data_IF_211648321124
#
_entry.id   IF_211648321124
#
_cell.length_a   1.000
_cell.length_b   1.000
_cell.length_c   1.000
_cell.angle_alpha   90.00
_cell.angle_beta   90.00
_cell.angle_gamma   90.00
#
_symmetry.space_group_name_H-M   'P 1'
#
loop_
_entity.id
_entity.type
_entity.pdbx_description
1 polymer ?
#
# COMPACT_ATOMS: atom_id res chain seq x y z
N UNK A 1 -21.09 -27.92 -4.32
CA UNK A 1 -19.87 -26.74 -3.59
C UNK A 1 -19.98 -26.14 -4.79
N UNK A 2 -20.09 -25.00 -5.01
CA UNK A 2 -19.82 -24.08 -5.52
C UNK A 2 -17.79 -23.76 -5.50
N UNK A 3 -16.99 -23.78 -6.82
CA UNK A 3 -15.48 -23.75 -6.98
C UNK A 3 -14.70 -22.59 -5.77
N UNK A 4 -14.47 -22.34 -4.95
CA UNK A 4 -14.08 -20.91 -4.20
C UNK A 4 -13.23 -20.22 -5.17
N UNK A 5 -12.87 -20.39 -6.46
CA UNK A 5 -11.86 -19.70 -7.23
C UNK A 5 -12.42 -18.23 -7.78
N UNK A 6 -13.74 -18.22 -8.57
CA UNK A 6 -14.66 -17.01 -9.02
C UNK A 6 -15.00 -16.51 -7.31
N UNK A 7 -14.93 -16.50 -6.43
CA UNK A 7 -15.03 -15.50 -5.17
C UNK A 7 -13.96 -15.19 -4.75
N UNK A 8 -12.78 -15.88 -5.02
CA UNK A 8 -11.50 -15.58 -4.67
C UNK A 8 -11.07 -14.14 -5.30
N UNK A 9 -11.39 -14.38 -6.51
CA UNK A 9 -10.91 -13.57 -7.75
C UNK A 9 -12.00 -12.17 -7.68
N UNK A 10 -13.33 -12.43 -7.51
CA UNK A 10 -14.06 -11.18 -7.05
C UNK A 10 -13.80 -10.69 -6.06
N UNK A 11 -13.73 -10.96 -4.51
CA UNK A 11 -13.18 -10.20 -3.52
C UNK A 11 -11.56 -9.62 -3.63
N UNK A 12 -10.52 -9.96 -4.63
CA UNK A 12 -9.39 -9.70 -4.83
C UNK A 12 -9.81 -8.10 -6.02
N UNK A 13 -10.76 -8.36 -6.79
CA UNK A 13 -10.91 -7.17 -7.81
C UNK A 13 -11.63 -5.78 -6.76
N UNK A 14 -12.81 -6.83 -5.74
CA UNK A 14 -13.51 -5.64 -4.42
C UNK A 14 -12.08 -5.08 -4.35
N UNK A 15 -11.18 -5.24 -3.20
CA UNK A 15 -10.33 -5.27 -2.88
C UNK A 15 -9.52 -3.74 -3.29
N UNK A 16 -9.22 -4.26 -4.30
CA UNK A 16 -8.30 -3.15 -5.07
C UNK A 16 -9.45 -1.88 -5.47
N UNK A 17 -10.48 -1.99 -5.53
CA UNK A 17 -11.47 -0.99 -5.80
C UNK A 17 -11.07 -0.16 -4.73
N UNK A 18 -11.66 -0.95 -3.52
CA UNK A 18 -11.27 -0.10 -1.67
C UNK A 18 -10.00 0.45 -1.35
N UNK A 19 -8.98 -0.61 -1.81
CA UNK A 19 -7.60 0.46 -1.83
C UNK A 19 -7.06 1.70 -2.47
N UNK A 20 -7.69 1.50 -3.79
CA UNK A 20 -8.06 2.59 -4.44
C UNK A 20 -8.49 4.21 -3.73
N UNK A 21 -9.18 3.88 -2.57
CA UNK A 21 -9.28 5.10 -1.66
C UNK A 21 -8.53 6.37 -1.19
N UNK A 22 -7.63 5.23 -1.02
CA UNK A 22 -6.23 5.36 -0.71
C UNK A 22 -5.71 6.82 -1.51
N UNK A 23 -5.64 6.92 -2.30
CA UNK A 23 -5.53 7.49 -3.79
C UNK A 23 -6.02 8.88 -3.65
N UNK A 24 -7.62 8.48 -4.30
CA UNK A 24 -8.22 9.26 -4.41
C UNK A 24 -8.53 10.14 -3.21
N UNK A 25 -8.82 9.90 -2.31
CA UNK A 25 -9.41 10.72 -1.03
C UNK A 25 -8.40 11.30 -0.16
N UNK A 26 -6.99 10.69 -0.93
CA UNK A 26 -5.72 12.01 -0.50
C UNK A 26 -5.73 12.45 -1.26
N UNK A 27 -6.08 12.82 -2.89
CA UNK A 27 -6.07 13.36 -3.74
C UNK A 27 -7.14 14.87 -3.26
N UNK A 28 -8.25 14.22 -2.67
CA UNK A 28 -9.21 14.95 -2.70
C UNK A 28 -9.00 16.13 -1.32
N UNK A 29 -8.32 15.44 -0.36
CA UNK A 29 -7.84 16.14 1.07
C UNK A 29 -6.60 17.03 0.50
N UNK A 30 -5.86 17.28 0.07
CA UNK A 30 -5.00 17.79 -0.58
C UNK A 30 -5.27 18.97 -1.51
N UNK A 31 -6.37 18.46 -2.76
CA UNK A 31 -7.23 19.88 -3.38
C UNK A 31 -8.38 20.54 -2.63
N UNK A 32 -8.89 19.81 -1.18
CA UNK A 32 -9.53 20.73 -0.15
C UNK A 32 -8.37 21.58 0.80
N UNK A 33 -6.95 21.90 0.00
CA UNK A 33 -6.29 22.48 1.15
C UNK A 33 -6.48 21.87 2.57
N UNK A 34 -6.47 20.91 3.00
CA UNK A 34 -6.01 19.91 3.83
C UNK A 34 -4.27 19.58 3.94
N UNK A 35 -4.28 19.32 5.52
CA UNK A 35 -2.75 19.61 5.63
C UNK A 35 -2.08 17.51 5.49
N UNK A 36 -1.21 17.39 4.39
CA UNK A 36 -1.11 15.99 4.35
C UNK A 36 -0.18 15.55 5.52
N UNK A 37 0.23 15.97 6.76
CA UNK A 37 0.61 15.13 7.87
C UNK A 37 -0.77 14.66 8.54
N UNK A 38 -1.82 15.92 8.64
CA UNK A 38 -2.91 15.18 9.07
C UNK A 38 -3.83 14.44 8.18
N UNK A 39 -3.75 14.25 6.88
CA UNK A 39 -4.02 13.03 6.02
C UNK A 39 -3.45 11.55 6.49
N UNK A 40 -1.89 11.73 6.83
CA UNK A 40 -1.53 10.45 6.77
C UNK A 40 -1.81 9.89 8.19
N UNK A 41 -1.91 10.87 9.40
CA UNK A 41 -1.49 10.39 10.83
C UNK A 41 -3.28 9.88 11.18
N UNK A 42 -4.28 10.51 10.89
CA UNK A 42 -5.52 10.62 10.93
C UNK A 42 -6.21 9.32 10.30
N UNK A 43 -5.08 8.35 9.21
CA UNK A 43 -5.96 7.46 8.68
C UNK A 43 -5.22 5.83 9.80
N UNK A 44 -4.33 6.45 10.67
CA UNK A 44 -3.64 5.28 11.75
C UNK A 44 -4.46 5.47 12.90
N UNK A 45 -4.86 7.09 13.80
CA UNK A 45 -5.61 7.03 14.52
C UNK A 45 -7.23 6.87 14.46
N UNK A 46 -7.72 6.94 13.60
CA UNK A 46 -8.63 6.17 13.18
C UNK A 46 -8.96 4.53 12.99
N UNK A 47 -7.81 4.19 12.37
CA UNK A 47 -7.99 2.58 12.38
C UNK A 47 -7.29 1.73 13.52
N UNK A 48 -7.28 2.47 14.41
CA UNK A 48 -6.45 1.73 15.82
C UNK A 48 -7.60 1.69 16.65
N UNK A 49 -9.14 2.58 16.50
CA UNK A 49 -10.39 1.97 17.88
C UNK A 49 -10.87 1.07 16.76
N UNK A 50 -11.07 1.20 15.04
CA UNK A 50 -11.90 0.26 14.57
C UNK A 50 -10.83 -1.52 14.99
N UNK A 51 -9.86 -1.31 14.61
CA UNK A 51 -8.86 -2.91 15.08
C UNK A 51 -9.10 -3.33 16.22
N UNK A 52 -9.46 -2.42 17.29
CA UNK A 52 -9.25 -2.42 18.58
C UNK A 52 -10.87 -3.62 18.83
N UNK A 53 -11.76 -2.71 18.63
CA UNK A 53 -13.34 -3.49 18.36
C UNK A 53 -13.41 -4.76 17.98
N UNK A 54 -12.31 -4.57 16.22
CA UNK A 54 -12.70 -5.87 15.88
C UNK A 54 -11.91 -7.00 16.07
N UNK A 55 -10.86 -7.11 16.99
CA UNK A 55 -9.94 -8.03 17.91
C UNK A 55 -10.17 -8.22 18.79
N UNK A 56 -11.71 -7.40 19.48
CA UNK A 56 -11.96 -8.05 21.08
C UNK A 56 -12.26 -9.14 21.19
N UNK A 57 -13.00 -10.03 20.46
CA UNK A 57 -13.29 -11.53 20.80
C UNK A 57 -12.45 -12.16 20.51
N UNK A 58 -10.84 -11.72 19.88
CA UNK A 58 -9.98 -12.88 20.06
C UNK A 58 -8.58 -12.34 20.54
N UNK A 59 -9.00 -11.17 22.11
CA UNK A 59 -8.40 -10.93 22.63
C UNK A 59 -6.95 -10.02 22.45
N UNK A 60 -6.95 -9.30 22.99
CA UNK A 60 -5.19 -9.02 22.82
C UNK A 60 -4.11 -8.73 23.69
N UNK A 61 -4.35 -9.98 24.58
CA UNK A 61 -3.39 -10.25 25.78
C UNK A 61 -1.78 -10.72 24.26
N UNK A 62 -2.38 -11.86 23.48
CA UNK A 62 -0.97 -12.09 22.38
C UNK A 62 -0.35 -10.81 21.96
N UNK A 63 -1.39 -9.75 21.53
CA UNK A 63 -0.55 -8.75 20.94
C UNK A 63 0.60 -7.91 21.64
N UNK A 64 -0.49 -7.73 23.19
CA UNK A 64 0.46 -6.69 23.98
C UNK A 64 1.23 -7.72 24.41
N UNK A 65 1.52 -9.07 24.66
CA UNK A 65 2.75 -9.85 24.91
C UNK A 65 3.77 -9.74 24.04
N UNK A 66 3.28 -9.81 22.53
CA UNK A 66 4.40 -9.52 21.66
C UNK A 66 5.24 -8.43 21.51
N UNK A 67 4.27 -7.30 21.85
CA UNK A 67 5.19 -5.83 21.83
C UNK A 67 6.14 -5.58 22.65
N UNK A 68 5.18 -6.35 24.10
CA UNK A 68 6.39 -6.34 25.33
C UNK A 68 7.97 -6.90 25.16
N UNK A 69 7.78 -8.28 24.48
CA UNK A 69 8.57 -8.92 23.76
C UNK A 69 9.77 -8.52 23.33
N UNK A 70 9.62 -7.54 21.92
CA UNK A 70 10.22 -6.90 21.25
C UNK A 70 9.80 -5.68 21.19
N UNK A 71 9.98 -4.83 22.05
CA UNK A 71 9.07 -2.90 21.54
C UNK A 71 10.25 -2.58 20.90
N UNK A 72 11.40 -2.63 20.60
CA UNK A 72 11.90 -1.64 19.72
C UNK A 72 12.12 -2.19 18.67
N UNK A 73 12.31 -3.29 17.99
CA UNK A 73 11.52 -4.14 16.58
C UNK A 73 10.71 -3.43 16.32
N UNK A 74 9.77 -3.79 17.10
CA UNK A 74 8.05 -3.80 16.43
C UNK A 74 7.83 -1.93 16.64
N UNK A 75 8.17 -1.38 17.02
CA UNK A 75 8.54 0.50 16.87
C UNK A 75 9.09 0.86 15.55
N UNK A 76 10.35 -0.42 15.19
CA UNK A 76 11.18 0.33 13.99
C UNK A 76 9.92 0.31 13.10
N UNK A 77 9.80 -1.59 12.91
CA UNK A 77 9.53 -2.08 11.61
C UNK A 77 8.05 -1.65 11.34
N UNK A 78 6.89 -1.53 12.17
CA UNK A 78 5.67 -0.82 11.91
C UNK A 78 5.98 0.47 11.85
N UNK A 79 7.12 1.67 12.24
CA UNK A 79 7.05 2.97 11.81
C UNK A 79 7.60 2.46 10.59
N UNK A 80 7.90 1.65 9.60
CA UNK A 80 8.90 1.58 8.68
C UNK A 80 7.73 1.28 7.46
N UNK A 81 6.88 0.13 8.41
CA UNK A 81 5.67 -0.50 7.29
C UNK A 81 4.15 0.49 7.31
N UNK A 82 4.36 0.90 8.19
CA UNK A 82 3.16 2.23 8.32
C UNK A 82 3.31 3.62 8.35
N UNK A 83 4.47 4.29 8.71
CA UNK A 83 4.96 5.06 8.66
C UNK A 83 5.51 5.90 7.67
N UNK A 84 6.68 5.26 7.27
CA UNK A 84 7.54 5.56 6.02
C UNK A 84 6.98 5.28 4.83
N UNK A 85 6.12 4.06 5.01
CA UNK A 85 5.20 4.08 3.85
C UNK A 85 4.09 5.04 3.64
N UNK A 86 3.49 4.99 4.50
CA UNK A 86 1.77 6.19 4.10
C UNK A 86 2.23 7.32 4.16
N UNK A 87 2.65 8.40 4.81
CA UNK A 87 3.11 9.61 4.91
C UNK A 87 3.81 10.23 3.98
N UNK A 88 4.90 9.88 3.58
CA UNK A 88 5.57 9.93 2.07
C UNK A 88 4.60 9.96 0.70
N UNK A 89 3.29 8.79 0.86
CA UNK A 89 2.51 8.58 -0.08
C UNK A 89 1.17 9.86 0.08
N UNK A 90 1.14 10.23 1.31
CA UNK A 90 0.00 11.40 1.51
C UNK A 90 0.62 12.36 1.19
N UNK A 91 1.77 12.76 1.57
CA UNK A 91 2.62 13.99 0.58
C UNK A 91 2.26 13.86 -0.70
N UNK A 92 2.94 12.84 -1.76
CA UNK A 92 2.30 13.16 -2.65
C UNK A 92 1.37 12.95 -3.56
N UNK A 93 -0.01 12.99 -2.75
CA UNK A 93 -0.86 13.30 -3.58
C UNK A 93 -1.18 14.51 -3.46
N UNK A 94 -0.41 15.60 -2.92
CA UNK A 94 -0.29 16.80 -3.24
C UNK A 94 0.73 17.35 -4.93
N UNK A 95 1.08 16.61 -4.95
CA UNK A 95 1.66 16.73 -6.45
C UNK A 95 1.56 16.76 -7.55
N UNK A 96 0.56 15.11 -7.67
CA UNK A 96 0.11 14.99 -8.82
C UNK A 96 -1.31 14.30 -9.02
N UNK A 97 -1.83 13.65 -10.10
CA UNK A 97 -3.09 13.04 -10.14
C UNK A 97 -2.71 11.64 -9.25
N UNK A 98 -4.33 10.97 -8.92
CA UNK A 98 -4.23 10.15 -8.03
C UNK A 98 -3.91 9.20 -8.22
N UNK A 99 -4.50 8.83 -9.71
CA UNK A 99 -3.71 7.61 -10.76
C UNK A 99 -2.40 7.73 -11.02
N UNK A 100 -1.46 8.56 -10.79
CA UNK A 100 -0.17 8.53 -10.99
C UNK A 100 0.61 8.04 -9.85
N UNK A 101 0.02 8.72 -8.60
CA UNK A 101 0.31 7.99 -7.91
C UNK A 101 0.49 6.51 -7.23
N UNK A 102 -1.21 6.08 -7.78
CA UNK A 102 -1.38 4.47 -7.53
C UNK A 102 -0.45 3.47 -8.59
N UNK A 103 0.27 3.96 -9.83
CA UNK A 103 0.69 3.77 -11.24
C UNK A 103 2.36 3.72 -10.37
N UNK A 104 2.84 4.88 -9.75
CA UNK A 104 3.70 4.80 -9.50
C UNK A 104 4.71 4.14 -8.21
N UNK A 105 3.27 4.05 -7.26
CA UNK A 105 3.68 3.09 -6.06
C UNK A 105 3.55 1.68 -6.25
N UNK A 106 3.68 1.12 -7.54
CA UNK A 106 3.47 -0.25 -8.12
C UNK A 106 4.97 -0.57 -8.41
N UNK A 107 5.61 0.40 -8.27
CA UNK A 107 7.17 -0.04 -8.13
C UNK A 107 7.40 -0.79 -6.55
N UNK A 108 6.32 -1.45 -6.10
CA UNK A 108 6.40 -1.77 -4.30
C UNK A 108 6.95 -3.20 -4.94
N UNK A 109 6.20 -3.96 -6.18
CA UNK A 109 6.29 -5.34 -6.42
C UNK A 109 7.97 -5.77 -7.06
N UNK A 110 8.32 -4.29 -7.76
CA UNK A 110 10.24 -4.78 -7.91
C UNK A 110 10.62 -4.30 -6.31
N UNK A 111 10.69 -3.55 -5.78
CA UNK A 111 11.03 -3.19 -4.45
C UNK A 111 10.95 -4.70 -3.34
N UNK A 112 10.27 -5.04 -3.00
CA UNK A 112 9.81 -6.27 -2.51
C UNK A 112 10.39 -7.73 -3.12
N UNK A 113 10.66 -7.29 -4.23
CA UNK A 113 11.82 -8.72 -4.71
C UNK A 113 13.18 -7.80 -4.47
N UNK A 114 13.54 -6.88 -4.38
CA UNK A 114 14.90 -6.29 -4.42
C UNK A 114 15.26 -6.41 -2.93
N UNK A 115 14.49 -6.84 -1.93
CA UNK A 115 14.58 -6.84 -0.66
C UNK A 115 15.03 -7.90 -0.12
N UNK A 116 14.67 -9.52 -0.94
CA UNK A 116 14.74 -11.01 -0.58
C UNK A 116 15.88 -10.56 -0.35
N UNK A 117 17.30 -10.36 -0.68
CA UNK A 117 18.18 -10.73 0.17
C UNK A 117 18.53 -10.47 1.74
N UNK A 118 17.74 -9.76 1.85
CA UNK A 118 17.60 -8.56 3.64
C UNK A 118 17.09 -10.00 5.06
N UNK A 119 16.16 -11.21 3.62
CA UNK A 119 15.72 -12.19 4.86
C UNK A 119 15.92 -13.39 4.65
N UNK A 120 16.20 -14.16 5.74
CA UNK A 120 16.83 -16.00 4.97
C UNK A 120 15.69 -16.50 5.06
N UNK A 121 15.82 -17.66 4.44
CA UNK A 121 15.21 -18.78 4.85
C UNK A 121 14.91 -19.58 5.65
N UNK A 122 14.61 -21.04 5.39
CA UNK A 122 14.38 -21.62 6.58
C UNK A 122 15.83 -22.50 6.68
N UNK A 123 16.83 -22.55 6.14
CA UNK A 123 18.39 -23.19 6.38
C UNK A 123 19.04 -21.62 6.93
N UNK A 124 18.79 -20.62 7.12
CA UNK A 124 19.51 -19.39 7.40
C UNK A 124 20.27 -18.85 6.16
N UNK A 125 20.06 -19.48 5.23
CA UNK A 125 20.45 -18.91 4.03
C UNK A 125 19.80 -17.35 3.37
N UNK A 126 21.16 -16.61 3.34
CA UNK A 126 19.87 -15.31 2.49
C UNK A 126 19.35 -16.22 1.08
N UNK A 127 18.07 -15.47 1.33
CA UNK A 127 17.39 -16.11 -0.14
C UNK A 127 17.90 -14.80 -1.67
N UNK A 128 17.64 -15.24 -2.69
CA UNK A 128 18.07 -14.86 -3.66
C UNK A 128 16.87 -14.05 -4.42
N UNK A 129 17.50 -13.34 -5.18
CA UNK A 129 16.64 -12.20 -6.08
C UNK A 129 15.89 -12.89 -7.13
N UNK A 130 14.89 -13.20 -7.73
CA UNK A 130 13.97 -13.86 -8.14
C UNK A 130 14.08 -13.36 -9.83
N UNK A 131 15.34 -13.73 -10.43
CA UNK A 131 16.04 -13.00 -11.75
C UNK A 131 15.08 -13.20 -12.90
N UNK A 132 13.80 -14.05 -12.48
CA UNK A 132 13.27 -14.78 -13.46
C UNK A 132 12.03 -13.21 -13.93
N UNK A 133 11.96 -12.83 -12.93
CA UNK A 133 10.87 -11.66 -13.35
C UNK A 133 11.24 -10.49 -13.48
N UNK A 134 13.10 -10.44 -13.77
CA UNK A 134 13.82 -9.00 -14.35
C UNK A 134 12.88 -8.39 -15.63
N UNK A 135 12.08 -9.36 -16.58
CA UNK A 135 11.57 -9.05 -17.77
C UNK A 135 10.63 -7.92 -17.55
N UNK A 136 9.53 -8.54 -16.69
CA UNK A 136 8.18 -8.03 -16.08
C UNK A 136 8.26 -6.66 -15.07
N UNK A 137 9.68 -6.52 -14.49
CA UNK A 137 9.96 -5.82 -13.67
C UNK A 137 10.79 -4.27 -14.67
N UNK A 138 11.13 -4.47 -15.69
CA UNK A 138 12.08 -3.69 -16.64
C UNK A 138 10.54 -3.15 -17.66
N UNK A 139 9.44 -3.69 -17.59
CA UNK A 139 8.30 -3.04 -18.34
C UNK A 139 7.35 -2.48 -17.14
N UNK A 140 7.82 -2.46 -15.88
CA UNK A 140 6.74 -1.86 -14.95
C UNK A 140 7.65 -0.23 -14.52
N UNK A 141 8.97 -0.60 -14.58
CA UNK A 141 9.93 0.75 -14.50
C UNK A 141 9.69 1.51 -15.46
N UNK A 142 10.14 0.78 -17.05
CA UNK A 142 9.87 1.70 -18.09
C UNK A 142 8.07 2.33 -18.39
N UNK A 143 6.94 1.59 -17.27
CA UNK A 143 5.95 2.36 -17.18
C UNK A 143 5.76 3.16 -16.46
N UNK A 144 6.31 3.53 -15.45
CA UNK A 144 6.74 4.13 -14.17
C UNK A 144 7.40 5.57 -14.72
N UNK A 145 8.46 5.05 -15.73
CA UNK A 145 9.29 6.08 -16.28
C UNK A 145 8.51 7.18 -17.29
N UNK A 146 7.24 6.59 -18.36
CA UNK A 146 6.41 7.46 -18.75
C UNK A 146 5.46 8.38 -18.18
N UNK A 147 5.00 7.86 -16.96
CA UNK A 147 4.50 8.49 -16.16
C UNK A 147 5.01 10.10 -16.17
N UNK A 148 6.45 9.92 -15.37
CA UNK A 148 7.18 11.03 -15.18
C UNK A 148 7.11 12.02 -15.90
N UNK A 149 7.75 11.27 -17.52
CA UNK A 149 7.91 12.26 -18.82
C UNK A 149 6.20 12.71 -18.56
N UNK A 150 5.29 12.27 -18.92
CA UNK A 150 3.88 12.89 -18.57
C UNK A 150 4.07 14.20 -17.57
N UNK A 151 4.31 13.47 -16.57
CA UNK A 151 4.07 14.69 -15.22
C UNK A 151 5.26 15.89 -15.63
N UNK A 152 6.25 15.78 -16.21
CA UNK A 152 7.31 17.15 -16.55
C UNK A 152 6.73 17.32 -18.11
N UNK A 153 6.18 16.59 -19.08
CA UNK A 153 5.18 17.72 -19.71
C UNK A 153 4.09 18.18 -19.68
N UNK A 154 3.08 17.78 -18.83
CA UNK A 154 2.57 18.82 -18.29
C UNK A 154 2.61 19.66 -17.46
N UNK A 155 4.03 19.90 -16.51
CA UNK A 155 4.50 20.72 -15.27
C UNK A 155 5.90 20.59 -14.97
N UNK A 156 6.62 21.42 -16.34
CA UNK A 156 7.68 21.24 -16.48
C UNK A 156 8.65 21.57 -15.54
N UNK A 157 8.31 21.87 -14.71
CA UNK A 157 8.94 21.98 -12.79
C UNK A 157 9.58 20.92 -12.40
N UNK A 158 10.96 20.30 -12.70
CA UNK A 158 11.42 19.46 -12.52
C UNK A 158 11.58 18.92 -10.86
N UNK A 159 11.25 20.28 -10.57
CA UNK A 159 11.36 20.09 -8.53
C UNK A 159 10.04 19.33 -8.03
N UNK A 160 8.95 20.16 -8.67
CA UNK A 160 7.69 18.94 -8.75
C UNK A 160 7.68 17.62 -8.87
N UNK A 161 8.20 17.24 -10.40
CA UNK A 161 8.49 15.75 -10.15
C UNK A 161 9.13 15.22 -9.02
N UNK A 162 9.94 15.87 -8.95
CA UNK A 162 11.05 15.01 -7.87
C UNK A 162 9.91 14.90 -6.75
N UNK A 163 9.50 15.88 -6.18
CA UNK A 163 8.75 16.29 -5.13
C UNK A 163 7.46 14.94 -4.95
N UNK A 164 7.41 14.43 -6.19
CA UNK A 164 6.22 13.57 -6.65
C UNK A 164 6.98 12.28 -6.69
N UNK A 165 7.67 11.89 -7.15
CA UNK A 165 8.29 10.74 -7.64
C UNK A 165 9.09 10.17 -6.33
N UNK A 166 10.13 10.89 -5.73
CA UNK A 166 11.04 10.30 -4.24
C UNK A 166 10.22 9.63 -3.36
N UNK A 167 9.05 10.50 -3.04
CA UNK A 167 8.41 10.15 -1.83
C UNK A 167 7.32 8.56 -2.30
N UNK A 168 6.60 8.51 -3.57
CA UNK A 168 6.19 7.79 -3.80
C UNK A 168 7.42 6.01 -3.53
N UNK A 169 8.35 6.54 -4.46
CA UNK A 169 9.48 5.40 -4.12
C UNK A 169 9.57 5.04 -2.79
N UNK A 170 10.07 6.14 -2.34
CA UNK A 170 10.38 5.58 -0.71
C UNK A 170 9.40 4.53 -0.35
N UNK A 171 7.83 5.31 -0.22
CA UNK A 171 7.00 4.50 0.33
C UNK A 171 6.47 3.44 -0.10
N UNK A 172 6.72 2.85 -1.85
CA UNK A 172 6.65 1.75 -2.24
C UNK A 172 7.88 0.82 -2.19
N UNK A 173 9.05 1.34 -1.40
CA UNK A 173 10.14 0.74 -0.89
C UNK A 173 9.61 0.09 0.93
N UNK A 174 9.22 1.09 1.38
CA UNK A 174 9.42 0.72 3.08
C UNK A 174 7.84 -0.49 2.91
N UNK A 175 6.84 -0.04 2.03
CA UNK A 175 5.65 -1.41 2.38
C UNK A 175 5.99 -2.28 2.77
N UNK A 176 6.86 -2.97 1.86
CA UNK A 176 6.82 -4.58 1.76
C UNK A 176 8.21 -5.14 2.35
N UNK A 177 9.68 -4.05 2.97
CA UNK A 177 10.03 -4.52 4.09
C UNK A 177 9.50 -4.02 5.59
N UNK A 178 9.17 -3.41 5.46
CA UNK A 178 8.06 -3.19 6.97
C UNK A 178 7.46 -4.55 7.67
N UNK A 179 6.30 -4.52 6.09
CA UNK A 179 5.48 -6.02 6.96
C UNK A 179 6.54 -7.05 6.80
N UNK A 180 7.47 -7.30 6.14
CA UNK A 180 8.29 -8.73 5.95
C UNK A 180 9.17 -8.72 7.50
N UNK A 181 9.54 -7.58 7.70
CA UNK A 181 10.19 -7.88 9.31
C UNK A 181 9.46 -7.64 10.06
N UNK A 182 8.29 -7.11 10.06
CA UNK A 182 7.14 -7.33 11.48
C UNK A 182 6.55 -9.06 11.27
N UNK A 183 6.62 -8.85 10.16
CA UNK A 183 6.15 -10.94 10.18
C UNK A 183 7.98 -11.94 10.75
N UNK A 184 8.62 -11.11 10.03
CA UNK A 184 9.62 -12.11 11.25
C UNK A 184 10.54 -11.85 12.62
N UNK A 185 10.01 -10.38 13.13
CA UNK A 185 9.93 -10.01 14.77
C UNK A 185 8.82 -11.20 15.24
N UNK A 186 7.56 -10.96 14.79
CA UNK A 186 6.42 -11.97 15.20
C UNK A 186 6.66 -13.64 15.54
N UNK A 187 6.73 -13.67 17.00
CA UNK A 187 6.98 -15.38 16.96
C UNK A 187 5.94 -16.07 17.56
N UNK A 188 5.01 -15.18 17.96
CA UNK A 188 3.15 -15.35 18.68
C UNK A 188 2.59 -15.70 17.43
N UNK A 189 1.16 -16.79 17.53
CA UNK A 189 1.09 -16.81 16.31
C UNK A 189 -0.46 -15.80 16.31
N UNK A 190 -0.01 -14.44 15.82
CA UNK A 190 -0.85 -13.84 15.91
C UNK A 190 -2.20 -13.67 14.53
N UNK A 191 -3.16 -13.63 14.44
CA UNK A 191 -4.36 -13.51 13.33
C UNK A 191 -4.22 -12.23 12.54
N UNK A 192 -4.38 -11.97 11.40
CA UNK A 192 -3.73 -11.11 10.59
C UNK A 192 -4.28 -9.81 11.81
N UNK A 193 -5.58 -9.82 11.61
CA UNK A 193 -6.29 -8.41 12.24
C UNK A 193 -5.31 -8.42 13.79
N UNK A 194 -4.82 -9.13 14.68
CA UNK A 194 -4.17 -9.09 15.74
C UNK A 194 -2.64 -8.47 15.31
N UNK A 195 -1.86 -8.73 14.20
CA UNK A 195 -0.60 -8.33 13.58
C UNK A 195 -1.00 -7.00 13.05
N UNK A 196 -2.35 -6.48 12.34
CA UNK A 196 -2.58 -4.99 11.93
C UNK A 196 -2.54 -4.57 13.46
N UNK A 197 -2.73 -4.91 14.14
CA UNK A 197 -3.19 -4.27 15.49
C UNK A 197 -1.70 -4.00 16.05
N UNK A 198 -1.12 -5.04 16.46
CA UNK A 198 -0.07 -4.47 16.54
C UNK A 198 1.36 -3.21 16.08
N UNK A 199 1.27 -3.74 14.52
CA UNK A 199 1.56 -2.28 13.45
C UNK A 199 0.84 -1.25 13.81
N UNK A 200 -0.28 -0.97 13.82
CA UNK A 200 -0.88 0.07 14.41
C UNK A 200 -0.25 0.62 15.68
N UNK A 201 -0.25 0.13 16.79
CA UNK A 201 0.38 0.49 17.96
C UNK A 201 2.25 0.69 18.04
N UNK A 202 2.36 -0.32 17.56
CA UNK A 202 4.10 -0.24 17.06
C UNK A 202 4.40 1.24 16.27
N UNK A 203 3.31 1.87 15.73
CA UNK A 203 4.03 3.27 14.85
C UNK A 203 3.04 4.43 15.80
N UNK A 204 2.52 3.96 16.55
CA UNK A 204 1.64 4.87 17.28
C UNK A 204 2.50 5.91 17.22
N UNK A 205 3.73 5.87 18.10
CA UNK A 205 4.29 7.14 18.32
C UNK A 205 4.65 7.96 17.60
N UNK A 206 5.01 7.28 16.26
CA UNK A 206 5.33 8.05 14.87
C UNK A 206 4.25 8.85 14.69
N UNK A 207 2.75 8.69 14.33
CA UNK A 207 1.69 9.06 14.58
C UNK A 207 1.46 10.52 14.77
N UNK A 208 1.50 9.99 16.54
CA UNK A 208 1.42 11.46 17.88
C UNK A 208 2.36 12.36 17.53
N UNK A 209 3.47 11.96 16.51
CA UNK A 209 4.79 13.10 17.03
C UNK A 209 4.52 13.73 15.68
N UNK A 210 3.79 13.43 14.43
CA UNK A 210 3.12 13.94 13.06
C UNK A 210 2.02 15.00 13.40
N UNK A 211 1.03 13.94 14.41
CA UNK A 211 -0.12 15.38 14.35
C UNK A 211 0.27 16.19 15.31
N UNK A 212 1.32 16.17 16.50
CA UNK A 212 1.98 17.06 16.99
C UNK A 212 2.36 18.11 16.27
N UNK A 213 3.36 17.90 15.15
CA UNK A 213 4.02 18.77 14.46
C UNK A 213 2.55 19.16 13.22
N UNK A 214 1.92 18.49 13.00
CA UNK A 214 0.83 18.95 12.16
C UNK A 214 0.04 20.46 13.03
N UNK A 215 -0.01 19.91 14.18
CA UNK A 215 -0.69 21.09 15.04
C UNK A 215 -0.06 22.48 14.87
N UNK A 216 1.16 21.97 15.41
CA UNK A 216 1.85 23.34 15.32
C UNK A 216 2.33 24.17 14.48
N UNK A 217 1.93 23.33 12.85
CA UNK A 217 2.42 23.89 11.91
C UNK A 217 0.78 24.73 11.21
N UNK A 218 0.12 24.03 11.20
CA UNK A 218 -1.11 24.27 10.29
C UNK A 218 -2.78 24.61 11.48
N UNK A 219 -2.07 24.39 12.80
CA UNK A 219 -3.50 23.82 13.86
C UNK A 219 -4.10 22.17 13.43
N UNK A 220 -5.52 22.52 13.97
CA UNK A 220 -6.32 21.43 13.80
C UNK A 220 -6.64 20.58 12.51
N UNK A 221 -7.17 20.28 12.39
CA UNK A 221 -7.89 19.28 10.98
C UNK A 221 -9.36 19.71 10.87
N UNK A 222 -9.84 20.26 9.68
CA UNK A 222 -11.06 20.59 9.14
C UNK A 222 -11.89 19.15 9.57
N UNK A 223 -13.16 19.60 9.55
CA UNK A 223 -14.51 18.60 10.04
C UNK A 223 -14.39 17.66 8.58
N UNK A 224 -14.05 18.46 7.53
CA UNK A 224 -14.07 18.02 5.79
C UNK A 224 -12.77 16.87 6.03
N UNK A 225 -11.42 17.17 6.43
CA UNK A 225 -10.59 16.20 6.33
C UNK A 225 -10.41 15.10 7.71
N UNK A 226 -11.14 15.27 8.47
CA UNK A 226 -11.38 13.89 9.72
C UNK A 226 -12.04 13.29 8.92
N UNK A 227 -13.23 13.47 8.16
CA UNK A 227 -14.22 12.78 7.57
C UNK A 227 -13.84 12.26 6.79
N UNK A 228 -12.74 12.71 5.30
CA UNK A 228 -12.06 12.06 4.45
C UNK A 228 -11.05 10.88 5.11
N UNK A 229 -10.13 11.40 5.88
CA UNK A 229 -9.64 10.58 6.89
C UNK A 229 -10.05 9.46 7.40
N UNK A 230 -11.32 9.47 8.02
CA UNK A 230 -12.29 8.22 8.39
C UNK A 230 -12.45 7.52 7.43
N UNK A 231 -12.78 7.88 5.86
CA UNK A 231 -13.46 7.22 4.97
C UNK A 231 -12.28 6.16 4.48
N UNK A 232 -10.85 6.52 4.53
CA UNK A 232 -9.31 5.98 3.81
C UNK A 232 -9.59 5.08 5.21
N UNK A 233 -9.77 5.65 5.95
CA UNK A 233 -9.48 4.78 7.11
C UNK A 233 -9.73 3.25 7.17
N UNK A 234 -11.48 3.56 6.81
CA UNK A 234 -12.41 2.55 7.33
C UNK A 234 -12.53 1.53 5.82
N UNK A 235 -12.56 2.18 4.25
CA UNK A 235 -12.29 1.14 3.47
C UNK A 235 -10.69 0.68 2.56
N UNK A 236 -9.84 1.73 2.76
CA UNK A 236 -8.96 1.09 2.10
C UNK A 236 -8.16 0.89 3.30
N UNK A 237 -7.81 1.12 4.78
CA UNK A 237 -7.47 0.72 6.22
C UNK A 237 -7.22 -0.50 6.32
N UNK A 238 -9.11 -1.04 6.39
CA UNK A 238 -9.62 -2.26 6.91
C UNK A 238 -10.72 -2.84 6.03
N UNK A 239 -11.18 -2.40 5.54
CA UNK A 239 -12.09 -3.15 4.51
C UNK A 239 -11.90 -3.70 3.56
N UNK A 240 -11.11 -3.00 2.27
CA UNK A 240 -9.89 -3.34 1.37
C UNK A 240 -8.94 -4.60 2.01
N UNK A 241 -8.47 -3.96 3.12
CA UNK A 241 -7.24 -5.29 3.67
C UNK A 241 -8.30 -6.85 4.62
N UNK A 242 -9.43 -6.38 4.50
CA UNK A 242 -9.97 -8.09 5.59
C UNK A 242 -10.60 -8.76 4.09
N UNK A 243 -11.17 -8.09 3.04
CA UNK A 243 -11.22 -8.53 1.89
C UNK A 243 -10.55 -9.51 0.71
N UNK A 244 -9.06 -8.54 0.55
CA UNK A 244 -8.59 -8.99 0.53
C UNK A 244 -7.38 -10.56 0.90
N UNK A 245 -7.58 -10.52 2.20
CA UNK A 245 -6.90 -11.41 2.96
C UNK A 245 -8.59 -12.89 3.11
N UNK A 246 -9.56 -12.48 3.02
CA UNK A 246 -10.56 -13.66 3.05
C UNK A 246 -10.01 -13.78 1.26
N UNK A 247 -10.02 -13.60 0.49
CA UNK A 247 -9.74 -13.95 -0.82
C UNK A 247 -8.33 -14.84 -0.72
N UNK A 248 -7.21 -14.19 -0.78
CA UNK A 248 -5.91 -14.62 -0.92
C UNK A 248 -6.45 -16.25 0.54
N UNK A 249 -6.66 -16.25 1.47
CA UNK A 249 -7.28 -16.88 2.26
C UNK A 249 -8.02 -18.45 1.47
N UNK A 250 -9.20 -18.26 0.75
CA UNK A 250 -9.35 -19.44 0.12
C UNK A 250 -8.59 -19.96 -1.27
N UNK A 251 -8.15 -19.49 -1.61
CA UNK A 251 -7.06 -20.09 -2.34
C UNK A 251 -5.11 -20.43 -2.17
N UNK A 252 -5.29 -19.59 -0.47
CA UNK A 252 -3.92 -20.17 -0.51
C UNK A 252 -3.37 -21.88 -0.59
N UNK A 253 -3.62 -22.47 -0.86
CA UNK A 253 -3.39 -24.16 -1.02
C UNK A 253 -2.79 -24.15 -2.96
N UNK A 254 -3.14 -22.87 -3.34
CA UNK A 254 -2.88 -23.35 -4.63
C UNK A 254 -2.19 -21.76 -5.52
N UNK A 255 -0.77 -22.35 -5.50
CA UNK A 255 0.23 -20.89 -5.78
C UNK A 255 -0.31 -20.02 -7.15
N UNK A 256 -0.85 -21.25 -8.00
CA UNK A 256 -1.29 -20.09 -9.19
C UNK A 256 -2.53 -19.52 -8.84
N UNK A 257 -3.68 -19.44 -8.64
CA UNK A 257 -4.71 -18.65 -8.05
C UNK A 257 -4.10 -17.48 -6.98
N UNK A 258 -3.44 -18.00 -6.28
CA UNK A 258 -2.90 -17.29 -4.93
C UNK A 258 -2.74 -15.64 -5.99
N UNK A 259 -1.72 -16.05 -7.02
CA UNK A 259 -0.87 -15.34 -7.96
C UNK A 259 -1.89 -14.41 -8.57
N UNK A 260 -2.98 -15.25 -8.99
CA UNK A 260 -3.59 -14.67 -9.91
C UNK A 260 -4.90 -13.57 -8.81
N UNK A 261 -5.08 -14.02 -7.52
CA UNK A 261 -5.85 -12.76 -7.18
C UNK A 261 -5.03 -11.71 -6.43
N UNK A 262 -3.43 -12.03 -6.09
CA UNK A 262 -2.40 -11.08 -5.90
C UNK A 262 -2.56 -9.90 -7.02
N UNK A 263 -2.69 -10.31 -8.36
CA UNK A 263 -2.49 -9.31 -9.60
C UNK A 263 -3.74 -8.77 -9.71
N UNK A 264 -4.85 -9.13 -9.21
CA UNK A 264 -6.00 -8.23 -9.13
C UNK A 264 -5.81 -6.69 -8.37
N UNK A 265 -4.85 -6.86 -7.84
CA UNK A 265 -4.29 -5.39 -7.05
C UNK A 265 -3.70 -4.37 -8.37
N UNK A 266 -3.43 -5.03 -9.88
CA UNK A 266 -3.21 -3.67 -10.38
C UNK A 266 -4.48 -3.16 -10.83
N UNK A 267 -5.84 -3.58 -10.14
CA UNK A 267 -7.03 -3.10 -10.63
C UNK A 267 -6.99 -1.24 -9.78
N UNK A 268 -6.21 -1.13 -8.87
CA UNK A 268 -5.80 -0.08 -8.01
C UNK A 268 -5.77 1.64 -8.81
N UNK A 269 -5.12 0.87 -9.44
CA UNK A 269 -4.21 2.06 -10.73
C UNK A 269 -5.59 2.14 -11.68
N UNK A 270 -6.72 0.99 -12.25
CA UNK A 270 -7.97 1.55 -13.01
C UNK A 270 -8.42 2.21 -11.96
N UNK A 271 -9.13 1.81 -10.81
CA UNK A 271 -10.08 2.52 -10.01
C UNK A 271 -9.64 3.49 -9.31
N UNK A 272 -8.35 3.64 -9.25
CA UNK A 272 -7.90 5.34 -9.00
C UNK A 272 -7.70 6.12 -10.14
N UNK A 273 -7.48 5.90 -11.47
CA UNK A 273 -7.87 6.93 -12.28
C UNK A 273 -9.14 7.33 -12.58
N UNK A 274 -10.37 5.78 -12.45
CA UNK A 274 -11.85 6.04 -12.96
C UNK A 274 -12.34 7.37 -11.59
N UNK A 275 -11.57 6.63 -10.12
CA UNK A 275 -12.05 7.32 -9.37
C UNK A 275 -11.91 8.90 -9.43
N UNK A 276 -10.50 9.56 -9.81
CA UNK A 276 -9.99 10.73 -10.00
C UNK A 276 -10.35 11.28 -10.71
N UNK A 277 -11.05 10.57 -11.93
CA UNK A 277 -11.75 11.75 -13.03
C UNK A 277 -12.91 12.00 -13.01
N UNK A 278 -13.68 11.07 -11.81
CA UNK A 278 -15.35 11.18 -11.81
C UNK A 278 -15.45 12.37 -10.97
N UNK A 279 -14.41 11.95 -9.85
CA UNK A 279 -14.76 12.86 -8.58
C UNK A 279 -13.83 13.85 -8.15
N UNK A 280 -12.66 13.99 -8.34
CA UNK A 280 -11.88 14.94 -8.36
C UNK A 280 -11.33 16.07 -9.76
N UNK A 281 -11.91 15.24 -10.72
CA UNK A 281 -11.91 15.90 -12.25
C UNK A 281 -10.30 16.07 -12.18
N UNK A 282 -9.64 14.89 -11.96
CA UNK A 282 -8.29 14.59 -12.43
C UNK A 282 -7.67 14.88 -13.76
N UNK A 283 -6.88 15.53 -14.19
CA UNK A 283 -6.86 15.69 -15.59
C UNK A 283 -6.50 14.35 -16.03
N UNK A 284 -7.12 13.87 -17.20
CA UNK A 284 -6.86 12.48 -17.99
C UNK A 284 -5.22 12.44 -18.38
N UNK A 285 -5.22 11.14 -18.99
CA UNK A 285 -3.65 10.84 -19.10
C UNK A 285 -3.39 10.82 -20.69
N UNK A 286 -2.43 11.58 -21.05
CA UNK A 286 -2.00 11.63 -22.19
C UNK A 286 -1.20 10.73 -22.90
N UNK A 287 -0.60 10.74 -23.99
CA UNK A 287 -0.19 9.27 -24.62
C UNK A 287 0.88 8.73 -23.86
N UNK A 288 1.56 9.26 -22.92
CA UNK A 288 2.87 8.83 -22.11
C UNK A 288 2.03 8.58 -21.04
N UNK A 289 1.00 8.94 -20.17
CA UNK A 289 -0.03 8.53 -19.25
C UNK A 289 -0.68 7.26 -19.74
N UNK A 290 -0.98 6.85 -20.97
CA UNK A 290 -1.69 5.73 -21.26
C UNK A 290 -1.07 4.80 -21.52
N UNK A 291 0.20 5.15 -22.12
CA UNK A 291 1.04 4.09 -22.43
C UNK A 291 1.90 3.59 -21.58
N UNK A 292 2.17 4.43 -19.78
CA UNK A 292 2.60 4.14 -18.96
C UNK A 292 1.68 3.56 -17.87
N UNK A 293 0.57 3.73 -17.71
CA UNK A 293 -0.71 2.56 -17.22
C UNK A 293 -0.44 1.62 -17.57
N UNK A 294 -0.61 1.26 -19.17
CA UNK A 294 -0.40 -0.09 -20.13
C UNK A 294 0.55 -1.02 -19.69
N UNK A 295 1.87 -0.07 -19.46
CA UNK A 295 2.89 -1.34 -19.68
C UNK A 295 2.94 -1.49 -17.92
N UNK A 296 2.75 -0.85 -16.78
CA UNK A 296 2.16 -1.03 -15.43
C UNK A 296 1.25 -2.40 -15.61
N UNK A 297 0.08 -2.18 -15.95
CA UNK A 297 -0.65 -2.98 -15.20
C UNK A 297 -0.49 -4.35 -16.06
N UNK A 298 -0.06 -4.11 -17.56
CA UNK A 298 0.48 -5.71 -18.08
C UNK A 298 1.84 -6.01 -17.52
N UNK A 299 2.67 -5.37 -17.30
CA UNK A 299 4.04 -5.88 -16.39
C UNK A 299 3.22 -6.79 -15.04
N UNK A 300 2.36 -5.94 -14.22
CA UNK A 300 2.19 -6.76 -13.08
C UNK A 300 1.16 -8.12 -13.28
N UNK A 301 0.63 -8.60 -14.65
CA UNK A 301 0.22 -9.65 -14.79
C UNK A 301 0.93 -10.52 -15.21
N UNK A 302 1.64 -9.74 -16.20
CA UNK A 302 3.15 -11.12 -16.39
C UNK A 302 4.34 -11.40 -15.64
N UNK A 303 4.12 -10.47 -14.41
CA UNK A 303 5.14 -10.48 -12.89
C UNK A 303 4.49 -11.92 -12.22
N UNK A 304 2.88 -11.99 -12.35
CA UNK A 304 2.12 -12.61 -11.76
C UNK A 304 2.43 -13.94 -12.22
N UNK A 305 1.78 -14.31 -14.04
CA UNK A 305 2.26 -15.51 -14.71
C UNK A 305 3.55 -16.01 -14.60
N UNK A 306 4.70 -15.55 -14.43
CA UNK A 306 5.81 -15.49 -14.33
C UNK A 306 5.92 -16.78 -12.92
N UNK A 307 5.57 -15.65 -12.01
CA UNK A 307 5.69 -16.14 -10.39
C UNK A 307 4.73 -17.62 -10.30
N UNK A 308 3.64 -17.74 -11.07
CA UNK A 308 3.18 -19.27 -10.94
C UNK A 308 4.60 -20.31 -11.60
N UNK A 309 4.56 -20.13 -12.53
CA UNK A 309 5.56 -21.09 -13.36
C UNK A 309 7.17 -21.08 -12.43
N UNK A 310 7.51 -20.62 -11.54
CA UNK A 310 8.71 -20.90 -10.77
C UNK A 310 7.91 -21.70 -9.66
N UNK A 311 6.48 -21.83 -9.23
CA UNK A 311 6.36 -22.96 -7.76
C UNK A 311 6.30 -24.80 -8.59
N UNK A 312 5.62 -24.23 -9.74
CA UNK A 312 5.23 -25.58 -10.46
C UNK A 312 6.47 -26.24 -10.84
N UNK A 313 7.79 -26.03 -10.75
CA UNK A 313 9.10 -26.50 -11.20
C UNK A 313 9.96 -26.74 -9.80
#
# INVERSE_FOLDING_TARGET
MAKPWPKALYLGILSSAFFSVTYVVNAAMAQAGGDWMWSACLRYLFLLPMLLVLTMRQGWKPVFAELRRAPLPWLLWSTVGFGVFYAPMAFAAAYGPSWMVAGAFQFTMLAGALETPLFQDKDGKRQKIPTRLFPAFAVIIAGIFLLQLEQIRTDPDIGRALLFAIPVLISASAYPLGNRKTMAVCKTELTTQQRMLAMTIGSLPFWLLMASAATVRVGLPSATQLAQAFLVSLFAGLIATLIFFEGTRLVKDNPQRLALVESTQCGEVIFSLIGGILFLHDSRPGLFGWLGLTLIVGGMIVNSLLTIKTKSS
#
